data_IF_714306252533
#
_entry.id   IF_714306252533
#
_cell.length_a   1.000
_cell.length_b   1.000
_cell.length_c   1.000
_cell.angle_alpha   90.00
_cell.angle_beta   90.00
_cell.angle_gamma   90.00
#
_symmetry.space_group_name_H-M   'P 1'
#
loop_
_entity.id
_entity.type
_entity.pdbx_description
1 polymer ?
#
# COMPACT_ATOMS: atom_id res chain seq x y z
N UNK A 1 1.33 31.49 -3.95
CA UNK A 1 1.55 30.60 -4.47
C UNK A 1 2.13 29.71 -3.62
N UNK A 2 2.18 30.01 -2.32
CA UNK A 2 2.23 28.71 -0.86
C UNK A 2 0.60 28.33 -0.84
N UNK A 3 0.05 29.08 -0.98
CA UNK A 3 -1.52 28.62 -1.22
C UNK A 3 -1.53 27.38 -2.12
N UNK A 4 -1.13 27.25 -2.99
CA UNK A 4 -1.15 25.91 -4.17
C UNK A 4 -0.09 25.09 -4.18
N UNK A 5 0.75 25.50 -3.37
CA UNK A 5 1.65 23.93 -2.64
C UNK A 5 0.92 23.51 -1.59
N UNK A 6 0.18 24.26 -0.33
CA UNK A 6 -0.63 23.69 0.32
C UNK A 6 -1.59 22.91 0.26
N UNK A 7 -2.21 23.31 -1.16
CA UNK A 7 -3.42 22.85 -2.04
C UNK A 7 -3.20 21.39 -2.80
N UNK A 8 -2.09 21.47 -3.02
CA UNK A 8 -1.73 20.17 -4.10
C UNK A 8 -1.41 19.07 -2.76
N UNK A 9 -0.16 19.36 -1.91
CA UNK A 9 0.60 18.79 -0.61
C UNK A 9 -0.98 17.84 -0.07
N UNK A 10 -2.11 18.84 0.36
CA UNK A 10 -3.38 18.59 0.95
C UNK A 10 -3.62 17.69 0.47
N UNK A 11 -4.61 17.54 -1.13
CA UNK A 11 -4.66 16.93 -2.24
C UNK A 11 -4.34 15.54 -2.15
N UNK A 12 -3.11 15.87 -2.30
CA UNK A 12 -2.00 14.23 -2.28
C UNK A 12 -2.32 13.61 -0.83
N UNK A 13 -1.72 14.05 0.24
CA UNK A 13 -2.12 13.59 1.64
C UNK A 13 -3.42 12.92 1.69
N UNK A 14 -4.45 13.48 1.32
CA UNK A 14 -6.13 13.55 1.16
C UNK A 14 -6.75 12.19 0.46
N UNK A 15 -5.67 11.90 -0.88
CA UNK A 15 -5.92 10.51 -1.82
C UNK A 15 -4.97 9.76 -1.70
N UNK A 16 -4.07 9.85 -0.66
CA UNK A 16 -3.30 8.17 0.18
C UNK A 16 -3.95 8.18 0.98
N UNK A 17 -4.39 8.75 2.05
CA UNK A 17 -5.20 8.41 3.04
C UNK A 17 -6.67 7.86 2.86
N UNK A 18 -7.08 8.32 1.50
CA UNK A 18 -8.52 7.91 1.38
C UNK A 18 -8.18 6.36 0.45
N UNK A 19 -7.22 6.31 -0.66
CA UNK A 19 -6.86 5.14 -1.06
C UNK A 19 -6.04 3.86 -0.84
N UNK A 20 -5.19 4.06 -0.95
CA UNK A 20 -4.19 2.72 -0.11
C UNK A 20 -3.98 2.75 1.68
N UNK A 21 -4.22 3.94 1.85
CA UNK A 21 -4.13 4.41 3.26
C UNK A 21 -4.70 3.23 4.48
N UNK A 22 -5.87 2.88 3.80
CA UNK A 22 -6.63 1.44 5.51
C UNK A 22 -5.93 0.72 4.93
N UNK A 23 -5.47 0.03 3.85
CA UNK A 23 -4.73 -1.60 3.53
C UNK A 23 -3.58 -0.98 3.95
N UNK A 24 -2.90 -0.43 3.81
CA UNK A 24 -1.42 -0.47 4.81
C UNK A 24 -1.59 -0.38 5.28
N UNK A 25 -2.22 0.37 6.54
CA UNK A 25 -2.33 0.18 7.85
C UNK A 25 -2.79 -0.99 8.20
N UNK A 26 -3.52 -1.62 7.93
CA UNK A 26 -3.95 -3.11 7.75
C UNK A 26 -3.13 -3.73 7.82
N UNK A 27 -2.18 -3.64 7.24
CA UNK A 27 -0.60 -4.91 6.34
C UNK A 27 0.26 -4.50 7.47
N UNK A 28 0.69 -2.98 7.67
CA UNK A 28 1.61 -3.07 8.69
C UNK A 28 0.80 -3.18 10.15
N UNK A 29 -0.12 -3.73 10.29
CA UNK A 29 -0.49 -4.15 11.67
C UNK A 29 -0.66 -2.91 12.76
N UNK A 30 -1.19 -1.82 12.07
CA UNK A 30 -2.11 -0.39 12.81
C UNK A 30 -3.13 -0.93 13.78
N UNK A 31 -3.44 -1.10 14.88
CA UNK A 31 -4.74 -1.19 15.83
C UNK A 31 -4.57 -2.64 15.76
N UNK A 32 -6.06 -3.29 16.40
CA UNK A 32 -5.70 -4.18 16.95
C UNK A 32 -6.32 -5.51 16.04
N UNK A 33 -6.37 -6.60 16.26
CA UNK A 33 -6.47 -7.74 15.14
C UNK A 33 -7.76 -7.48 15.01
N UNK A 34 -8.73 -7.48 14.10
CA UNK A 34 -10.27 -7.70 13.78
C UNK A 34 -10.40 -8.99 13.42
N UNK A 35 -10.17 -9.85 13.83
CA UNK A 35 -10.54 -11.38 13.43
C UNK A 35 -9.56 -12.06 13.11
N UNK A 36 -10.04 -13.84 13.02
CA UNK A 36 -9.00 -14.52 12.04
C UNK A 36 -9.50 -15.16 11.48
N UNK A 37 -8.66 -15.35 10.16
CA UNK A 37 -9.15 -16.29 9.19
C UNK A 37 -8.56 -17.61 9.17
N UNK A 38 -9.34 -18.43 9.20
CA UNK A 38 -9.10 -19.59 8.55
C UNK A 38 -9.48 -20.04 7.08
N UNK A 39 -8.04 -20.47 6.82
CA UNK A 39 -7.74 -21.02 5.10
C UNK A 39 -8.34 -22.20 4.71
N UNK A 40 -8.88 -21.91 3.45
CA UNK A 40 -9.26 -22.96 2.76
C UNK A 40 -8.38 -23.36 1.84
N UNK A 41 -8.04 -22.70 0.93
CA UNK A 41 -7.14 -22.87 -0.38
C UNK A 41 -6.11 -21.64 -1.00
N UNK A 42 -4.93 -21.48 -0.80
CA UNK A 42 -4.06 -20.42 -1.46
C UNK A 42 -4.03 -20.86 -3.15
N UNK A 43 -4.30 -19.02 -3.44
CA UNK A 43 -3.73 -19.60 -4.60
C UNK A 43 -2.65 -18.52 -5.76
N UNK A 44 -2.25 -18.39 -6.83
CA UNK A 44 -1.11 -17.34 -6.91
C UNK A 44 -2.16 -16.25 -7.68
N UNK A 45 -2.41 -15.30 -6.87
CA UNK A 45 -3.23 -14.16 -7.24
C UNK A 45 -2.46 -13.36 -8.55
N UNK A 46 -3.36 -12.77 -9.55
CA UNK A 46 -3.26 -12.38 -10.81
C UNK A 46 -3.81 -10.95 -11.07
N UNK A 47 -3.19 -9.78 -11.90
CA UNK A 47 -3.71 -8.83 -12.05
C UNK A 47 -4.45 -8.66 -13.35
N UNK A 48 -5.12 -8.13 -14.04
CA UNK A 48 -6.33 -8.02 -14.98
C UNK A 48 -5.55 -8.14 -16.12
N UNK A 49 -4.18 -8.24 -16.27
CA UNK A 49 -3.53 -8.40 -17.48
C UNK A 49 -2.62 -9.54 -17.34
N UNK A 50 -2.90 -10.18 -16.23
CA UNK A 50 -2.30 -11.87 -15.54
C UNK A 50 -0.58 -11.73 -15.30
N UNK A 51 -1.02 -10.74 -14.87
CA UNK A 51 0.89 -10.87 -13.97
C UNK A 51 0.65 -11.08 -12.57
N UNK A 52 1.78 -12.21 -11.81
CA UNK A 52 1.77 -12.05 -10.61
C UNK A 52 1.76 -10.58 -9.72
N UNK A 53 0.85 -10.78 -8.72
CA UNK A 53 0.64 -10.34 -7.91
C UNK A 53 0.92 -10.40 -6.59
N UNK A 54 0.82 -11.97 -6.06
CA UNK A 54 1.61 -12.45 -4.92
C UNK A 54 0.50 -13.25 -4.89
N UNK A 55 0.50 -13.86 -3.36
CA UNK A 55 -0.30 -15.50 -3.30
C UNK A 55 -1.74 -14.86 -2.36
N UNK A 56 -2.98 -15.24 -2.73
CA UNK A 56 -4.07 -15.21 -2.57
C UNK A 56 -4.56 -16.22 -1.76
N UNK A 57 -5.18 -15.99 -0.38
CA UNK A 57 -5.67 -17.34 0.47
C UNK A 57 -6.94 -17.03 0.27
N UNK A 58 -8.28 -17.59 0.19
CA UNK A 58 -9.19 -17.69 0.35
C UNK A 58 -9.59 -18.67 1.57
N UNK A 59 -10.49 -18.15 2.47
CA UNK A 59 -10.95 -18.57 4.16
C UNK A 59 -11.90 -17.64 4.20
N UNK A 60 -12.68 -18.70 5.81
CA UNK A 60 -13.78 -17.69 6.44
C UNK A 60 -13.19 -17.75 7.71
N UNK A 61 -13.46 -15.89 7.67
CA UNK A 61 -13.29 -15.08 8.41
C UNK A 61 -14.19 -15.05 10.13
N UNK A 62 -13.46 -14.85 11.02
CA UNK A 62 -13.84 -15.18 12.14
C UNK A 62 -14.35 -13.86 13.09
N UNK A 63 -14.76 -12.97 13.41
CA UNK A 63 -14.49 -11.70 14.11
C UNK A 63 -14.09 -11.62 15.78
N UNK A 64 -13.33 -10.75 16.02
CA UNK A 64 -12.72 -10.88 17.55
C UNK A 64 -13.89 -10.58 18.02
N UNK A 65 -14.73 -9.19 18.09
CA UNK A 65 -15.48 -8.64 18.46
C UNK A 65 -17.24 -8.85 17.57
N UNK A 66 -18.18 -9.08 18.35
CA UNK A 66 -19.41 -9.05 17.60
C UNK A 66 -19.70 -8.03 16.14
N UNK A 67 -18.60 -7.77 15.47
CA UNK A 67 -18.84 -7.16 14.55
C UNK A 67 -19.60 -8.20 13.54
N UNK A 68 -20.21 -8.83 13.60
CA UNK A 68 -20.85 -9.31 12.35
C UNK A 68 -20.77 -10.89 12.69
N UNK A 69 -21.69 -12.04 11.79
CA UNK A 69 -21.29 -12.95 11.76
C UNK A 69 -20.04 -13.74 10.72
N UNK A 70 -19.66 -14.82 11.10
CA UNK A 70 -18.40 -15.31 10.23
C UNK A 70 -18.85 -14.99 8.94
N UNK A 71 -17.90 -14.66 8.07
CA UNK A 71 -17.82 -14.59 6.60
C UNK A 71 -16.91 -15.10 5.82
N UNK A 72 -17.19 -15.59 4.70
CA UNK A 72 -16.21 -15.83 3.37
C UNK A 72 -15.49 -14.58 3.31
N UNK A 73 -14.03 -14.34 3.20
CA UNK A 73 -13.10 -13.86 2.94
C UNK A 73 -11.80 -13.93 2.21
N UNK A 74 -11.18 -12.70 1.59
CA UNK A 74 -9.99 -13.07 1.04
C UNK A 74 -8.96 -12.55 2.02
N UNK A 75 -7.28 -13.50 2.37
CA UNK A 75 -6.64 -12.68 2.73
C UNK A 75 -5.88 -11.86 1.42
N UNK A 76 -5.12 -11.23 1.48
CA UNK A 76 -4.89 -10.27 0.04
C UNK A 76 -3.56 -10.10 0.35
N UNK A 77 -2.62 -10.82 -0.78
CA UNK A 77 -1.22 -10.80 -0.69
C UNK A 77 -0.85 -11.53 0.62
N UNK A 78 -0.81 -13.04 0.96
CA UNK A 78 -0.57 -13.80 1.95
C UNK A 78 1.21 -13.98 1.98
N UNK A 79 1.76 -13.80 3.37
CA UNK A 79 2.57 -14.01 3.80
C UNK A 79 3.23 -15.19 3.24
N UNK A 80 2.36 -16.04 3.08
CA UNK A 80 3.45 -17.64 3.14
C UNK A 80 1.83 -18.46 1.95
N UNK A 81 2.49 -19.95 1.64
CA UNK A 81 1.42 -20.52 1.54
C UNK A 81 0.67 -21.53 2.42
N UNK A 82 -0.34 -21.06 2.94
CA UNK A 82 -0.61 -21.29 3.91
C UNK A 82 -1.68 -23.11 3.43
N UNK A 83 -1.38 -23.90 4.67
CA UNK A 83 -2.17 -24.70 4.78
C UNK A 83 -3.26 -24.44 4.96
N UNK A 84 -4.27 -25.22 4.54
CA UNK A 84 -5.81 -25.34 4.98
C UNK A 84 -6.13 -26.09 6.45
N UNK A 85 -6.82 -24.99 6.73
CA UNK A 85 -7.26 -25.22 8.13
C UNK A 85 -6.39 -24.18 8.75
N UNK A 86 -4.97 -23.72 8.36
CA UNK A 86 -4.69 -22.27 9.22
C UNK A 86 -5.27 -21.66 9.59
N UNK A 87 -4.81 -20.75 10.92
CA UNK A 87 -5.58 -20.13 11.38
C UNK A 87 -4.69 -18.61 11.66
N UNK A 88 -4.78 -17.75 10.91
CA UNK A 88 -4.51 -16.47 10.72
C UNK A 88 -4.94 -15.23 11.25
N UNK A 89 -4.02 -14.24 11.95
CA UNK A 89 -4.81 -13.18 12.75
C UNK A 89 -4.66 -11.91 11.96
N UNK A 90 -5.42 -11.34 11.51
CA UNK A 90 -5.73 -10.41 10.90
C UNK A 90 -6.39 -9.18 10.64
N UNK A 91 -6.40 -7.84 10.04
CA UNK A 91 -6.77 -7.01 9.65
C UNK A 91 -7.31 -6.47 8.85
N UNK A 92 -8.71 -6.15 8.69
CA UNK A 92 -9.40 -5.73 7.44
C UNK A 92 -10.05 -4.71 7.09
N UNK A 93 -9.83 -3.98 5.86
CA UNK A 93 -10.21 -3.11 5.03
C UNK A 93 -10.47 -3.31 3.58
N UNK A 94 -11.51 -2.96 3.67
CA UNK A 94 -12.39 -2.47 2.45
C UNK A 94 -12.76 -4.06 1.79
N UNK A 95 -12.92 -5.01 2.73
CA UNK A 95 -13.97 -6.27 2.65
C UNK A 95 -12.82 -7.00 2.46
N UNK A 96 -11.16 -7.11 2.47
CA UNK A 96 -10.15 -7.83 2.24
C UNK A 96 -9.82 -8.31 3.73
N UNK A 97 -9.17 -9.25 4.02
CA UNK A 97 -7.94 -9.24 4.85
C UNK A 97 -6.41 -9.27 4.83
N UNK A 98 -5.93 -8.54 6.04
CA UNK A 98 -4.41 -8.31 5.60
C UNK A 98 -3.97 -8.71 6.96
N UNK A 99 -2.63 -9.23 6.32
CA UNK A 99 -1.41 -9.58 7.44
C UNK A 99 -0.44 -8.83 7.05
N UNK A 100 0.78 -8.78 7.75
CA UNK A 100 1.94 -8.29 7.26
C UNK A 100 2.51 -9.54 6.51
N UNK A 101 2.81 -8.63 5.28
CA UNK A 101 3.46 -9.52 4.25
C UNK A 101 4.86 -8.61 3.48
N UNK A 102 5.97 -8.66 3.28
CA UNK A 102 6.91 -8.38 2.06
C UNK A 102 5.96 -8.12 0.68
N UNK A 103 5.68 -8.63 0.08
CA UNK A 103 4.77 -8.46 -1.17
C UNK A 103 3.73 -7.33 -0.78
N UNK A 104 2.74 -7.42 0.23
CA UNK A 104 2.03 -6.35 0.77
C UNK A 104 2.23 -4.83 0.84
N UNK A 105 3.57 -5.16 1.90
CA UNK A 105 4.23 -3.92 1.96
C UNK A 105 4.76 -2.87 0.83
N UNK A 106 5.42 -4.03 -0.26
CA UNK A 106 5.55 -3.24 -1.89
C UNK A 106 4.46 -2.76 -2.60
N UNK A 107 3.37 -3.42 -2.13
CA UNK A 107 2.25 -3.31 -3.12
C UNK A 107 2.08 -1.88 -3.19
N UNK A 108 1.65 -1.79 -1.54
CA UNK A 108 0.42 -0.87 -1.25
C UNK A 108 1.86 0.98 -1.28
N UNK A 109 3.34 0.21 -0.86
CA UNK A 109 4.06 1.44 -0.35
C UNK A 109 4.30 1.78 -2.32
N UNK A 110 4.88 1.06 -3.16
CA UNK A 110 4.84 1.41 -4.84
C UNK A 110 3.29 2.51 -4.93
N UNK A 111 2.21 1.90 -4.38
CA UNK A 111 0.93 2.66 -4.88
C UNK A 111 1.03 3.97 -4.44
N UNK A 112 1.21 4.16 -2.95
CA UNK A 112 1.65 5.22 -1.99
C UNK A 112 2.35 6.33 -3.46
N UNK A 113 3.63 5.57 -3.01
CA UNK A 113 4.70 6.20 -3.78
C UNK A 113 4.70 6.91 -5.11
N UNK A 114 4.04 5.85 -6.16
CA UNK A 114 3.69 6.34 -7.98
C UNK A 114 2.47 7.40 -7.42
N UNK A 115 1.49 7.62 -6.47
CA UNK A 115 1.00 8.41 -6.23
C UNK A 115 1.29 9.77 -5.44
N UNK A 116 2.11 10.08 -5.03
CA UNK A 116 2.74 11.37 -4.26
C UNK A 116 3.75 11.87 -5.27
N UNK A 117 4.32 11.24 -6.30
CA UNK A 117 5.84 11.44 -6.80
C UNK A 117 4.79 12.89 -8.03
N UNK A 118 3.93 13.19 -8.77
CA UNK A 118 3.44 14.15 -9.72
C UNK A 118 2.97 14.77 -8.80
N UNK A 119 2.36 14.82 -7.26
CA UNK A 119 2.01 15.87 -6.78
C UNK A 119 3.46 16.62 -5.81
N UNK A 120 4.16 16.20 -6.19
CA UNK A 120 5.75 16.50 -5.06
C UNK A 120 6.18 17.32 -6.35
N UNK A 121 5.97 16.90 -7.21
CA UNK A 121 6.66 17.85 -8.57
C UNK A 121 6.21 18.79 -8.94
N UNK A 122 4.84 19.00 -8.93
CA UNK A 122 3.71 19.88 -8.93
C UNK A 122 4.15 21.06 -7.93
N UNK A 123 3.99 20.20 -6.48
CA UNK A 123 4.46 21.19 -5.21
C UNK A 123 6.12 22.10 -5.48
N UNK A 124 6.72 21.31 -5.96
CA UNK A 124 8.62 21.77 -6.27
C UNK A 124 8.36 22.70 -7.75
N UNK A 125 7.56 22.59 -8.40
CA UNK A 125 7.36 23.44 -9.83
C UNK A 125 6.75 24.79 -8.97
N UNK A 126 5.37 24.67 -8.48
CA UNK A 126 4.76 26.12 -7.74
C UNK A 126 5.29 26.65 -7.28
N UNK A 127 6.26 26.04 -6.30
CA UNK A 127 7.16 26.62 -5.29
C UNK A 127 8.30 27.19 -6.13
N UNK A 128 9.44 27.17 -6.94
CA UNK A 128 10.17 27.88 -7.41
C UNK A 128 9.40 29.05 -8.48
N UNK A 129 8.22 28.60 -8.77
CA UNK A 129 7.32 29.83 -9.61
C UNK A 129 7.62 30.63 -8.40
N UNK A 130 6.93 30.67 -7.19
CA UNK A 130 6.87 31.35 -6.57
C UNK A 130 7.63 32.52 -5.93
N UNK A 131 8.80 31.54 -5.82
CA UNK A 131 10.47 32.08 -5.76
C UNK A 131 10.95 33.14 -6.36
N UNK A 132 10.83 32.50 -7.90
CA UNK A 132 11.89 33.52 -9.04
C UNK A 132 10.67 34.79 -9.32
N UNK A 133 9.46 35.05 -8.84
CA UNK A 133 8.58 35.43 -9.52
C UNK A 133 7.93 35.52 -10.85
N UNK A 134 8.38 34.18 -11.58
CA UNK A 134 8.12 34.32 -12.60
C UNK A 134 7.93 32.90 -12.97
N UNK A 135 7.24 32.32 -14.29
CA UNK A 135 7.07 30.62 -15.17
C UNK A 135 8.49 30.12 -15.19
N UNK A 136 8.67 29.30 -14.02
CA UNK A 136 9.81 28.42 -14.21
C UNK A 136 9.75 27.58 -15.63
N UNK A 137 10.87 27.25 -15.80
CA UNK A 137 11.07 26.43 -17.15
C UNK A 137 10.43 24.55 -16.25
N UNK A 138 10.14 23.95 -17.15
CA UNK A 138 9.37 22.82 -17.05
C UNK A 138 10.16 21.58 -17.31
N UNK A 139 11.20 21.76 -17.93
CA UNK A 139 12.25 20.50 -18.72
C UNK A 139 12.95 19.55 -16.99
N UNK A 140 13.45 20.50 -16.27
CA UNK A 140 13.76 20.09 -14.82
C UNK A 140 13.05 19.49 -14.05
N UNK A 141 11.60 19.47 -14.29
CA UNK A 141 10.88 18.78 -13.30
C UNK A 141 10.06 17.41 -14.13
N UNK A 142 10.43 17.01 -15.13
CA UNK A 142 10.13 16.20 -15.73
C UNK A 142 11.29 14.96 -15.43
N UNK A 143 12.74 15.56 -15.53
CA UNK A 143 13.75 14.80 -14.84
C UNK A 143 13.41 14.43 -13.24
N UNK A 144 13.00 15.47 -12.17
CA UNK A 144 12.60 15.25 -11.30
C UNK A 144 11.63 14.41 -10.90
N UNK A 145 10.66 14.04 -11.55
CA UNK A 145 9.90 13.45 -11.84
C UNK A 145 9.70 11.92 -12.01
N UNK A 146 10.61 11.65 -13.66
CA UNK A 146 11.43 10.54 -13.15
C UNK A 146 12.71 9.88 -12.53
N UNK A 147 13.26 10.62 -11.93
CA UNK A 147 14.39 10.25 -10.55
C UNK A 147 12.95 10.06 -9.42
N UNK A 148 11.76 10.51 -9.31
CA UNK A 148 10.65 10.05 -8.36
C UNK A 148 10.34 8.40 -8.52
N UNK A 149 10.29 8.58 -9.59
CA UNK A 149 10.03 6.96 -10.07
C UNK A 149 10.90 5.78 -9.50
N UNK A 150 12.10 6.12 -9.75
CA UNK A 150 13.49 5.28 -8.53
C UNK A 150 13.48 5.86 -7.62
N UNK A 151 13.05 7.04 -6.77
CA UNK A 151 12.37 6.85 -5.51
C UNK A 151 11.46 6.56 -4.36
N UNK A 152 10.80 5.91 -5.45
CA UNK A 152 9.41 5.05 -4.89
C UNK A 152 9.64 3.38 -5.06
N UNK A 153 9.88 3.26 -6.08
CA UNK A 153 10.79 2.13 -6.25
C UNK A 153 11.40 1.08 -5.40
N UNK A 154 12.45 2.14 -5.00
CA UNK A 154 13.63 1.38 -4.28
C UNK A 154 13.59 1.10 -3.17
N UNK A 155 12.57 2.44 -2.88
CA UNK A 155 12.80 2.49 -0.97
C UNK A 155 11.36 1.17 -0.47
N UNK A 156 10.79 0.92 -1.73
CA UNK A 156 9.15 0.25 -1.34
C UNK A 156 9.55 -1.36 -1.28
N UNK A 157 10.81 -1.94 -2.52
CA UNK A 157 11.51 -2.63 -2.47
C UNK A 157 12.28 -3.11 -1.34
N UNK A 158 13.33 -2.07 -1.05
CA UNK A 158 13.97 -2.46 0.74
C UNK A 158 13.15 -2.59 1.46
N UNK A 159 11.99 -1.59 1.53
CA UNK A 159 10.50 -2.44 2.89
C UNK A 159 10.67 -3.41 2.52
N UNK A 160 9.98 -3.84 1.75
CA UNK A 160 9.24 -5.32 1.44
C UNK A 160 9.70 -6.28 1.46
N UNK A 161 11.47 -6.31 1.33
CA UNK A 161 12.38 -7.17 1.74
C UNK A 161 13.04 -7.33 2.85
N UNK A 162 12.76 -6.27 3.33
CA UNK A 162 13.39 -6.36 5.01
C UNK A 162 12.27 -6.86 5.78
N UNK A 163 10.97 -6.64 5.49
CA UNK A 163 9.42 -7.54 6.06
C UNK A 163 9.93 -8.89 5.71
N UNK A 164 9.87 -9.28 4.48
CA UNK A 164 10.22 -10.92 3.74
C UNK A 164 11.58 -11.32 5.18
N UNK A 165 12.87 -10.97 5.22
CA UNK A 165 13.86 -11.31 5.95
C UNK A 165 13.48 -11.18 7.22
N UNK A 166 12.75 -10.30 8.10
CA UNK A 166 11.91 -9.98 9.27
C UNK A 166 11.50 -11.42 9.65
N UNK A 167 10.20 -11.45 8.63
CA UNK A 167 9.45 -13.31 8.47
C UNK A 167 10.31 -14.17 8.65
N UNK A 168 11.25 -13.92 7.99
CA UNK A 168 12.01 -15.68 8.01
C UNK A 168 12.81 -15.51 8.93
N UNK A 169 13.46 -14.94 10.02
CA UNK A 169 13.84 -15.20 11.37
C UNK A 169 13.39 -15.07 12.51
N UNK A 170 11.64 -14.56 12.65
CA UNK A 170 11.14 -14.96 13.82
C UNK A 170 9.70 -15.63 13.70
#
# INVERSE_FOLDING_TARGET
AGGGVVVVLGLAAWLTWLLPGPQMAAVLGFGPVDGVVSIQECYDASDAEGYATGTDCAGRYTPRRSDGPPRDIVLDTAADDYRPGTRVEVRTARGRAYELSGGAVFRFGSVIGLLLVPFLVLAAWLFACARHGRVADGEGYVLVALGGLVIVFVPAAVAGILVEICMLIF
#
